data_IF_219364808325
#
_entry.id   IF_219364808325
#
_cell.length_a   1.000
_cell.length_b   1.000
_cell.length_c   1.000
_cell.angle_alpha   90.00
_cell.angle_beta   90.00
_cell.angle_gamma   90.00
#
_symmetry.space_group_name_H-M   'P 1'
#
loop_
_entity.id
_entity.type
_entity.pdbx_description
1 polymer ?
#
# COMPACT_ATOMS: atom_id res chain seq x y z
N UNK A 1 -13.96 5.54 -17.64
CA UNK A 1 -12.23 5.68 -17.70
C UNK A 1 -11.84 4.75 -16.28
N UNK A 2 -11.04 4.01 -16.56
CA UNK A 2 -10.42 3.48 -15.03
C UNK A 2 -9.98 4.07 -13.82
N UNK A 3 -10.27 3.74 -13.03
CA UNK A 3 -10.09 4.59 -11.61
C UNK A 3 -8.45 4.72 -11.29
N UNK A 4 -8.31 5.69 -11.15
CA UNK A 4 -6.47 5.51 -10.61
C UNK A 4 -5.88 4.44 -9.57
N UNK A 5 -4.99 4.21 -9.62
CA UNK A 5 -4.67 3.18 -8.30
C UNK A 5 -3.44 3.73 -8.29
N UNK A 6 -3.02 3.93 -6.26
CA UNK A 6 -2.13 4.29 -6.24
C UNK A 6 -1.47 3.11 -5.48
N UNK A 7 -0.25 2.59 -5.58
CA UNK A 7 0.64 1.51 -4.45
C UNK A 7 1.36 2.40 -3.63
N UNK A 8 1.55 1.77 -2.18
CA UNK A 8 1.99 2.00 -1.37
C UNK A 8 3.10 0.68 -1.29
N UNK A 9 4.55 0.41 -1.28
CA UNK A 9 5.19 -0.70 -1.05
C UNK A 9 6.16 -0.44 0.36
N UNK A 10 6.10 -1.28 1.51
CA UNK A 10 6.92 -1.24 2.63
C UNK A 10 8.29 -1.78 2.04
N UNK A 11 9.26 -1.75 1.83
CA UNK A 11 9.89 -2.90 1.67
C UNK A 11 10.94 -3.75 2.91
N UNK A 12 10.32 -2.79 4.28
CA UNK A 12 11.01 -3.92 5.58
C UNK A 12 9.95 -4.87 5.26
N UNK A 13 8.79 -5.16 4.42
CA UNK A 13 7.75 -6.68 4.44
C UNK A 13 8.82 -7.43 3.82
N UNK A 14 9.38 -8.54 4.68
CA UNK A 14 9.99 -9.83 4.55
C UNK A 14 8.69 -10.68 3.50
N UNK A 15 8.14 -10.35 2.15
CA UNK A 15 7.77 -11.37 1.50
C UNK A 15 8.51 -12.33 0.81
N UNK A 16 7.97 -14.01 0.99
CA UNK A 16 9.03 -14.73 0.33
C UNK A 16 8.24 -15.04 -1.32
N UNK A 17 7.04 -13.83 -1.40
CA UNK A 17 6.86 -14.06 -3.25
C UNK A 17 6.32 -12.81 -3.13
N UNK A 18 7.09 -11.56 -3.67
CA UNK A 18 6.36 -10.43 -3.90
C UNK A 18 5.88 -10.45 -6.00
N UNK A 19 6.10 -11.07 -6.32
CA UNK A 19 5.83 -11.41 -7.60
C UNK A 19 3.97 -11.75 -7.13
N UNK A 20 3.91 -12.91 -6.42
CA UNK A 20 2.55 -13.43 -6.20
C UNK A 20 2.02 -12.57 -5.84
N UNK A 21 2.44 -11.39 -4.93
CA UNK A 21 1.55 -10.12 -4.18
C UNK A 21 1.24 -9.41 -5.29
N UNK A 22 2.26 -8.87 -6.00
CA UNK A 22 1.97 -7.97 -7.48
C UNK A 22 1.11 -8.53 -8.50
N UNK A 23 0.63 -9.54 -8.57
CA UNK A 23 -0.18 -10.29 -9.63
C UNK A 23 -1.54 -10.49 -8.53
N UNK A 24 -1.68 -10.53 -7.18
CA UNK A 24 -3.09 -10.55 -6.45
C UNK A 24 -3.38 -8.80 -6.67
N UNK A 25 -2.61 -7.65 -6.94
CA UNK A 25 -3.28 -6.49 -6.89
C UNK A 25 -3.46 -6.04 -8.16
N UNK A 26 -3.13 -6.80 -9.05
CA UNK A 26 -3.40 -6.55 -10.56
C UNK A 26 -5.23 -7.25 -10.99
N UNK A 27 -5.30 -8.39 -10.00
CA UNK A 27 -6.39 -8.90 -10.42
C UNK A 27 -7.64 -8.08 -9.21
N UNK A 28 -7.29 -7.46 -8.10
CA UNK A 28 -7.52 -6.72 -7.31
C UNK A 28 -8.00 -5.29 -7.57
N UNK A 29 -7.55 -5.06 -8.78
CA UNK A 29 -7.69 -3.55 -9.46
C UNK A 29 -8.09 -3.73 -10.85
N UNK A 30 -8.63 -4.94 -10.93
CA UNK A 30 -9.48 -5.23 -12.37
C UNK A 30 -8.23 -5.02 -13.65
N UNK A 31 -6.76 -5.91 -13.35
CA UNK A 31 -6.18 -5.49 -14.59
C UNK A 31 -5.10 -3.76 -14.57
N UNK A 32 -6.15 -3.14 -13.80
CA UNK A 32 -5.65 -1.47 -13.82
C UNK A 32 -3.81 -1.81 -13.81
N UNK A 33 -3.07 -0.77 -14.49
CA UNK A 33 -1.76 -0.61 -13.65
C UNK A 33 -2.09 0.88 -12.83
N UNK A 34 -0.13 0.85 -12.00
CA UNK A 34 -0.37 1.57 -10.97
C UNK A 34 -0.53 2.95 -11.96
N UNK A 35 -1.52 3.71 -11.27
CA UNK A 35 -1.05 5.50 -11.52
C UNK A 35 0.25 5.49 -10.88
N UNK A 36 0.60 5.33 -9.82
CA UNK A 36 1.62 5.82 -8.92
C UNK A 36 1.93 4.92 -8.19
N UNK A 37 3.35 4.43 -7.43
CA UNK A 37 4.11 3.72 -6.54
C UNK A 37 4.91 4.71 -5.69
N UNK A 38 4.26 4.59 -4.22
CA UNK A 38 5.04 5.05 -3.26
C UNK A 38 5.80 3.70 -2.79
N UNK A 39 7.50 4.06 -2.55
CA UNK A 39 8.59 3.12 -2.31
C UNK A 39 9.20 3.92 -0.74
N UNK A 40 8.59 2.47 -0.18
CA UNK A 40 8.90 3.56 1.15
C UNK A 40 10.74 1.74 1.77
N UNK A 41 12.13 2.57 1.56
CA UNK A 41 13.18 2.02 1.51
C UNK A 41 13.94 2.31 2.50
N UNK A 42 13.54 1.71 3.61
CA UNK A 42 14.76 2.64 4.44
C UNK A 42 15.80 1.42 4.66
N UNK A 43 16.98 2.57 5.51
CA UNK A 43 18.44 1.43 5.20
C UNK A 43 18.17 -0.35 5.30
N UNK A 44 19.37 -0.63 4.86
CA UNK A 44 18.94 -2.00 4.91
C UNK A 44 17.99 -3.01 4.36
N UNK A 45 16.88 -2.35 3.80
CA UNK A 45 15.77 -3.33 3.00
C UNK A 45 16.65 -3.39 1.24
N UNK A 46 16.26 -4.12 1.03
CA UNK A 46 16.10 -4.58 -0.47
C UNK A 46 14.99 -4.47 -1.39
N UNK A 47 14.73 -3.28 -2.76
CA UNK A 47 14.12 -3.43 -3.77
C UNK A 47 13.76 -4.77 -4.10
N UNK A 48 12.24 -5.06 -3.95
CA UNK A 48 12.21 -6.47 -4.60
C UNK A 48 12.04 -6.52 -6.52
N UNK A 49 12.68 -7.05 -6.79
CA UNK A 49 12.42 -7.02 -8.63
C UNK A 49 11.63 -7.05 -9.05
N UNK A 50 9.77 -7.55 -8.86
CA UNK A 50 8.75 -6.59 -9.85
C UNK A 50 9.04 -4.71 -9.60
N UNK A 51 8.98 -4.53 -8.40
CA UNK A 51 9.36 -2.61 -8.50
C UNK A 51 10.45 -2.49 -9.04
N UNK A 52 11.79 -2.81 -9.33
CA UNK A 52 12.43 -2.42 -10.19
C UNK A 52 11.74 -2.07 -11.35
N UNK A 53 11.28 -3.37 -11.89
CA UNK A 53 10.61 -3.21 -13.55
C UNK A 53 9.64 -2.40 -13.71
N UNK A 54 8.48 -2.03 -12.47
CA UNK A 54 7.14 -1.28 -12.10
C UNK A 54 7.47 0.24 -12.56
N UNK A 55 8.57 0.25 -11.44
CA UNK A 55 8.90 2.11 -11.49
C UNK A 55 9.15 2.89 -12.21
N UNK A 56 9.93 1.89 -13.54
CA UNK A 56 10.17 2.44 -14.77
C UNK A 56 9.17 2.89 -15.72
N UNK A 57 7.88 2.45 -15.40
CA UNK A 57 6.01 2.56 -16.25
C UNK A 57 5.27 3.40 -15.04
N UNK A 58 5.34 3.72 -13.91
CA UNK A 58 4.81 4.66 -13.60
C UNK A 58 5.11 5.88 -12.30
N UNK A 59 3.93 6.81 -12.03
CA UNK A 59 5.15 7.86 -11.18
C UNK A 59 5.46 7.32 -9.66
N UNK A 60 6.79 7.10 -9.46
CA UNK A 60 7.05 6.76 -8.72
C UNK A 60 7.87 7.61 -7.74
N UNK A 61 7.46 7.45 -6.45
CA UNK A 61 8.33 8.52 -5.61
C UNK A 61 9.44 7.19 -4.63
N UNK A 62 10.69 7.65 -4.10
CA UNK A 62 10.87 6.64 -3.50
C UNK A 62 11.58 7.25 -2.04
N UNK A 63 11.37 6.76 -1.47
CA UNK A 63 11.05 7.36 0.71
C UNK A 63 12.80 6.57 0.97
N UNK A 64 14.01 6.98 1.23
CA UNK A 64 14.67 6.35 2.10
C UNK A 64 15.57 7.24 2.97
N UNK A 65 16.25 6.69 3.86
CA UNK A 65 17.00 7.12 5.18
C UNK A 65 16.16 7.01 6.28
N UNK A 66 16.39 7.85 7.56
CA UNK A 66 15.76 7.74 9.05
C UNK A 66 14.24 7.89 8.47
N UNK A 67 13.79 8.78 8.12
CA UNK A 67 12.73 9.66 8.17
C UNK A 67 11.43 9.50 6.92
N UNK A 68 12.21 7.88 6.18
CA UNK A 68 11.43 7.60 5.14
C UNK A 68 9.82 6.82 5.13
N UNK A 69 10.07 6.52 6.45
CA UNK A 69 8.39 6.19 6.80
C UNK A 69 7.07 7.13 7.02
N UNK A 70 7.97 8.82 7.44
CA UNK A 70 6.96 9.24 8.11
C UNK A 70 6.85 10.62 6.37
N UNK A 71 7.62 10.68 5.54
CA UNK A 71 7.71 11.20 4.56
C UNK A 71 6.35 10.53 3.62
N UNK A 72 6.80 9.12 3.45
CA UNK A 72 5.85 7.99 2.85
C UNK A 72 4.17 8.37 3.41
N UNK A 73 3.97 8.57 4.29
CA UNK A 73 3.08 9.05 5.26
C UNK A 73 2.31 10.42 4.61
N UNK A 74 2.95 11.15 5.02
CA UNK A 74 2.28 12.55 4.38
C UNK A 74 1.91 12.24 3.06
N UNK A 75 3.11 11.98 2.01
CA UNK A 75 2.54 11.61 0.80
C UNK A 75 1.25 11.03 0.68
N UNK A 76 1.15 9.74 1.34
CA UNK A 76 -0.12 9.08 1.22
C UNK A 76 -1.83 10.17 1.91
N UNK A 77 -0.98 10.71 2.94
CA UNK A 77 -2.05 11.44 3.06
C UNK A 77 -2.58 12.69 2.08
N UNK A 78 -1.60 13.55 1.51
CA UNK A 78 -1.51 13.98 0.39
C UNK A 78 -2.39 13.41 -0.90
N UNK A 79 -2.13 12.58 -1.24
CA UNK A 79 -3.21 11.43 -2.52
C UNK A 79 -3.94 11.39 -2.00
N UNK A 80 -4.49 10.78 -0.77
CA UNK A 80 -6.19 10.71 -0.19
C UNK A 80 -7.09 11.70 -0.11
N UNK A 81 -6.41 13.17 -0.20
CA UNK A 81 -6.91 14.27 0.14
C UNK A 81 -7.02 15.14 -1.69
N UNK A 82 -6.56 14.44 -2.25
CA UNK A 82 -5.83 15.06 -3.59
C UNK A 82 -7.09 14.40 -4.35
N UNK A 83 -6.85 12.97 -4.68
CA UNK A 83 -7.16 11.87 -5.64
C UNK A 83 -8.40 11.00 -4.78
N UNK A 84 -9.42 11.49 -4.06
CA UNK A 84 -10.16 10.41 -3.10
C UNK A 84 -11.17 9.41 -3.76
N UNK A 85 -11.17 9.64 -4.89
CA UNK A 85 -12.11 8.29 -5.73
C UNK A 85 -10.92 7.10 -6.03
N UNK A 86 -9.96 7.35 -5.99
CA UNK A 86 -8.70 6.27 -6.54
C UNK A 86 -8.49 5.54 -5.41
N UNK A 87 -8.31 3.86 -5.78
CA UNK A 87 -8.09 3.17 -5.47
C UNK A 87 -6.66 3.07 -4.84
N UNK A 88 -6.27 2.39 -3.48
CA UNK A 88 -5.47 2.40 -2.71
C UNK A 88 -4.91 1.49 -2.23
N UNK A 89 -3.90 0.73 -2.50
CA UNK A 89 -3.11 -0.55 -1.95
C UNK A 89 -1.72 -0.42 -1.09
N UNK A 90 -2.06 -0.78 0.19
CA UNK A 90 -0.65 -0.76 0.73
C UNK A 90 0.17 -2.26 1.16
N UNK A 91 0.76 -2.44 0.92
CA UNK A 91 1.97 -3.76 1.00
C UNK A 91 2.73 -3.12 1.79
N UNK A 92 2.27 -3.52 3.41
CA UNK A 92 3.31 -3.08 4.53
C UNK A 92 2.87 -3.57 6.32
N UNK A 93 3.34 -4.12 6.50
CA UNK A 93 3.62 -4.94 7.94
C UNK A 93 2.84 -3.64 8.73
N UNK A 94 3.63 -2.54 8.83
CA UNK A 94 2.88 -1.24 9.82
C UNK A 94 1.80 -0.77 9.00
N UNK A 95 0.25 -1.75 9.89
CA UNK A 95 -0.76 -1.59 9.43
C UNK A 95 -1.36 -0.05 10.20
N UNK A 96 -1.39 -0.05 11.30
CA UNK A 96 -1.21 0.68 12.40
C UNK A 96 -0.84 2.35 11.93
N UNK A 97 0.42 2.30 11.33
CA UNK A 97 0.58 3.40 10.67
C UNK A 97 -0.05 3.79 9.74
N UNK A 98 -0.03 3.03 8.59
CA UNK A 98 -0.75 3.86 7.19
C UNK A 98 -2.30 3.28 7.43
N UNK A 99 -2.64 2.73 8.18
CA UNK A 99 -4.25 2.70 8.49
C UNK A 99 -5.22 4.59 8.81
N UNK A 100 -4.42 4.91 9.64
CA UNK A 100 -4.57 6.40 10.20
C UNK A 100 -5.07 7.23 8.88
N UNK A 101 -4.32 7.30 8.02
CA UNK A 101 -4.25 8.20 6.90
C UNK A 101 -5.52 8.61 7.00
N UNK A 102 -6.23 6.55 6.24
CA UNK A 102 -7.78 6.64 5.82
C UNK A 102 -8.68 7.20 6.92
N UNK A 103 -8.67 7.37 7.88
CA UNK A 103 -9.66 7.93 9.45
C UNK A 103 -9.63 9.35 9.29
N UNK A 104 -8.78 10.18 8.42
CA UNK A 104 -9.14 11.59 8.09
C UNK A 104 -9.92 11.65 6.53
N UNK A 105 -9.16 10.65 5.87
CA UNK A 105 -9.72 11.21 4.25
C UNK A 105 -11.18 9.89 4.04
N UNK A 106 -12.35 10.08 5.19
CA UNK A 106 -13.72 9.70 4.26
C UNK A 106 -14.04 10.06 3.12
N UNK A 107 -14.92 9.33 2.48
CA UNK A 107 -14.95 7.68 2.51
C UNK A 107 -13.39 7.07 1.52
N UNK A 108 -12.46 7.20 1.91
CA UNK A 108 -11.62 6.62 0.78
C UNK A 108 -11.42 5.04 1.43
N UNK A 109 -11.27 4.05 0.75
CA UNK A 109 -11.01 2.42 0.87
C UNK A 109 -9.47 2.08 0.39
N UNK A 110 -9.02 1.02 1.31
CA UNK A 110 -7.79 0.51 0.82
C UNK A 110 -7.78 -1.32 0.61
N UNK A 111 -6.89 -1.72 0.23
CA UNK A 111 -6.90 -2.68 0.17
C UNK A 111 -5.15 -3.11 0.91
N UNK A 112 -5.66 -3.57 2.03
CA UNK A 112 -3.78 -4.33 2.85
C UNK A 112 -3.55 -5.59 2.86
N UNK A 113 -2.29 -5.67 1.96
CA UNK A 113 -0.97 -6.68 2.28
C UNK A 113 -0.23 -6.70 2.93
N UNK A 114 -0.45 -7.39 4.31
CA UNK A 114 0.07 -7.62 5.18
C UNK A 114 -0.08 -8.86 6.24
N UNK A 115 1.12 -9.49 6.53
CA UNK A 115 1.31 -10.68 7.11
C UNK A 115 1.21 -10.33 8.76
N UNK A 116 0.54 -9.17 9.57
CA UNK A 116 0.07 -8.75 10.58
C UNK A 116 -1.18 -9.33 10.77
N UNK A 117 -1.54 -10.46 12.18
CA UNK A 117 -2.96 -9.98 12.81
C UNK A 117 -3.06 -9.11 13.35
N UNK A 118 -4.47 -8.36 12.67
CA UNK A 118 -5.38 -7.35 13.25
C UNK A 118 -5.64 -7.35 14.24
N UNK A 119 -4.89 -6.19 15.28
CA UNK A 119 -5.67 -6.54 16.67
C UNK A 119 -6.09 -5.23 16.81
N UNK A 120 -7.24 -5.31 18.00
CA UNK A 120 -7.69 -4.18 18.82
C UNK A 120 -6.64 -3.00 18.35
N UNK A 121 -7.13 -1.54 18.30
CA UNK A 121 -8.48 -0.95 18.09
C UNK A 121 -9.14 -0.79 16.47
N UNK A 122 -8.39 -1.62 15.38
CA UNK A 122 -8.52 -1.61 13.79
C UNK A 122 -9.67 -2.52 13.89
N UNK A 123 -10.12 -3.57 14.22
CA UNK A 123 -11.12 -4.80 13.76
C UNK A 123 -12.25 -4.19 14.26
N UNK A 124 -12.52 -3.09 15.24
CA UNK A 124 -13.50 -2.96 16.16
C UNK A 124 -14.03 -1.23 15.41
N UNK A 125 -12.64 -0.87 14.72
CA UNK A 125 -13.16 0.52 13.95
C UNK A 125 -13.84 0.78 13.21
N UNK A 126 -14.91 2.11 13.09
CA UNK A 126 -16.22 2.14 12.35
C UNK A 126 -15.51 2.59 10.87
N UNK A 127 -14.21 3.31 10.93
CA UNK A 127 -13.92 4.09 10.02
C UNK A 127 -13.27 3.24 9.43
N UNK A 128 -12.47 2.32 9.93
CA UNK A 128 -11.60 1.04 9.56
C UNK A 128 -12.68 -0.16 8.37
N UNK A 129 -14.19 0.13 8.65
CA UNK A 129 -14.48 -0.84 8.23
C UNK A 129 -14.54 -1.47 6.27
N UNK A 130 -13.80 -0.01 5.44
CA UNK A 130 -13.74 0.32 4.49
C UNK A 130 -12.67 -0.44 3.92
N UNK A 131 -11.81 -0.79 4.80
CA UNK A 131 -10.01 -1.57 4.50
C UNK A 131 -10.49 -2.80 4.51
N UNK A 132 -10.01 -3.21 3.36
CA UNK A 132 -9.86 -4.94 3.07
C UNK A 132 -8.37 -5.53 3.74
N UNK A 133 -8.42 -6.48 4.37
CA UNK A 133 -6.94 -6.51 4.58
C UNK A 133 -6.56 -8.25 4.26
N UNK A 134 -5.58 -8.50 3.07
CA UNK A 134 -5.58 -9.71 3.02
C UNK A 134 -3.82 -10.48 2.95
N UNK A 135 -3.62 -11.31 3.70
CA UNK A 135 -2.32 -12.38 3.91
C UNK A 135 -1.63 -12.94 3.01
N UNK A 136 -0.45 -12.83 2.53
CA UNK A 136 -0.58 -13.09 1.67
C UNK A 136 0.44 -14.48 2.00
N UNK A 137 -0.23 -15.38 0.61
CA UNK A 137 0.02 -17.21 0.85
C UNK A 137 -1.76 -18.00 1.25
N UNK A 138 -2.64 -17.04 1.18
CA UNK A 138 -4.34 -17.77 1.08
C UNK A 138 -4.51 -18.18 -0.31
N UNK A 139 -4.13 -18.76 -1.07
CA UNK A 139 -4.39 -19.09 -2.60
C UNK A 139 -5.28 -20.44 -1.77
N UNK A 140 -6.62 -20.25 -1.96
CA UNK A 140 -7.50 -21.39 -2.33
C UNK A 140 -7.34 -22.22 -3.22
#
# INVERSE_FOLDING_TARGET
MSQPVHVVWDCRVKSKKPLEIWKQILEKTGGNRPTSLLVLQPPNTDLPQPLCTIMRMCLSKMFVGEDALQFCYVELCCLLSNQPNSAFVIVSDDVPHFARAFRVAQPASAIFFTQQKLQWPLSEASWAAPLQFIAPGRSK
#
